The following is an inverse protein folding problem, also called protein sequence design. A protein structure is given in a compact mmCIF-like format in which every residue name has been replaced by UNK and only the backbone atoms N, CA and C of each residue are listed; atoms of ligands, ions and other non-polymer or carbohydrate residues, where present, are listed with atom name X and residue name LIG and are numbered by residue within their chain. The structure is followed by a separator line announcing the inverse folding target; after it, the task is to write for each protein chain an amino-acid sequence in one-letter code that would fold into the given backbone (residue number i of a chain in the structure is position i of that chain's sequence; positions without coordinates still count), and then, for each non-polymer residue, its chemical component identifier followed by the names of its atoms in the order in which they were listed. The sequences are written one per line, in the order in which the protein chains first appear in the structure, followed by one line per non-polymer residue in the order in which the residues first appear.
data_IF_552744305065
#
_entry.id   IF_552744305065
#
_cell.length_a   1.000
_cell.length_b   1.000
_cell.length_c   1.000
_cell.angle_alpha   90.00
_cell.angle_beta   90.00
_cell.angle_gamma   90.00
#
_symmetry.space_group_name_H-M   'P 1'
#
loop_
_entity.id
_entity.type
_entity.pdbx_description
1 polymer ?
#
# COMPACT_ATOMS: atom_id res chain seq x y z
N UNK A 1 -21.32 -19.13 -7.05
CA UNK A 1 -21.89 -18.26 -5.84
C UNK A 1 -20.94 -17.44 -5.05
N UNK A 2 -19.98 -18.17 -4.34
CA UNK A 2 -18.94 -17.50 -3.85
C UNK A 2 -17.89 -16.47 -4.88
N UNK A 3 -17.87 -16.81 -6.06
CA UNK A 3 -17.02 -15.70 -7.29
C UNK A 3 -17.83 -14.55 -7.44
N UNK A 4 -19.39 -14.83 -6.99
CA UNK A 4 -20.22 -13.73 -7.42
C UNK A 4 -20.35 -13.24 -6.41
N UNK A 5 -20.31 -13.17 -5.15
CA UNK A 5 -20.16 -12.47 -3.91
C UNK A 5 -18.97 -11.75 -4.07
N UNK A 6 -17.69 -12.17 -4.14
CA UNK A 6 -16.77 -11.53 -4.31
C UNK A 6 -16.27 -10.25 -5.58
N UNK A 7 -16.89 -10.72 -6.12
CA UNK A 7 -16.86 -9.85 -7.62
C UNK A 7 -17.92 -8.59 -7.20
N UNK A 8 -19.06 -9.13 -6.00
CA UNK A 8 -19.75 -7.78 -5.76
C UNK A 8 -19.39 -6.93 -4.58
N UNK A 9 -18.49 -8.02 -3.70
CA UNK A 9 -17.73 -6.71 -2.39
C UNK A 9 -16.53 -6.33 -3.22
N UNK A 10 -15.85 -6.93 -3.95
CA UNK A 10 -14.80 -5.87 -4.64
C UNK A 10 -15.54 -4.92 -5.44
N UNK A 11 -16.40 -4.82 -6.23
CA UNK A 11 -17.06 -3.52 -7.01
C UNK A 11 -17.32 -2.68 -5.92
N UNK A 12 -18.22 -3.02 -4.99
CA UNK A 12 -18.60 -2.04 -4.13
C UNK A 12 -17.22 -1.39 -3.30
N UNK A 13 -16.48 -1.73 -2.93
CA UNK A 13 -15.38 -1.18 -2.82
C UNK A 13 -14.48 -0.53 -3.61
N UNK A 14 -14.16 -0.87 -4.54
CA UNK A 14 -13.98 0.26 -5.71
C UNK A 14 -15.04 1.37 -5.63
N UNK A 15 -16.00 1.38 -5.49
CA UNK A 15 -17.34 2.32 -5.70
C UNK A 15 -16.70 3.41 -4.32
N UNK A 16 -16.84 2.74 -2.99
CA UNK A 16 -16.80 3.21 -1.95
C UNK A 16 -15.66 4.16 -2.03
N UNK A 17 -14.44 3.05 -2.50
CA UNK A 17 -12.51 4.26 -2.84
C UNK A 17 -12.79 5.19 -3.72
N UNK A 18 -13.67 5.26 -4.81
CA UNK A 18 -13.93 6.58 -5.55
C UNK A 18 -14.41 7.22 -5.22
N UNK A 19 -15.50 7.30 -4.54
CA UNK A 19 -16.39 8.27 -4.62
C UNK A 19 -16.24 9.30 -2.68
N UNK A 20 -16.30 7.91 -2.23
CA UNK A 20 -16.17 8.23 -0.38
C UNK A 20 -14.68 8.93 -0.20
N UNK A 21 -13.64 8.54 -0.56
CA UNK A 21 -12.49 8.72 -0.27
C UNK A 21 -12.24 10.39 -0.77
N UNK A 22 -12.45 10.69 -2.30
CA UNK A 22 -12.80 12.22 -2.86
C UNK A 22 -13.37 12.93 -1.75
N UNK A 23 -14.50 12.76 -2.16
CA UNK A 23 -15.58 13.63 -1.20
C UNK A 23 -15.02 13.72 0.00
N UNK A 24 -14.99 13.29 1.03
CA UNK A 24 -13.89 13.21 2.32
C UNK A 24 -12.92 14.25 2.33
N UNK A 25 -11.83 13.77 1.62
CA UNK A 25 -10.97 14.89 1.22
C UNK A 25 -11.31 16.34 0.72
N UNK A 26 -12.34 16.36 -0.35
CA UNK A 26 -12.60 17.85 -0.71
C UNK A 26 -13.27 18.54 0.55
N UNK A 27 -14.40 17.85 1.50
CA UNK A 27 -14.94 18.36 2.66
C UNK A 27 -14.06 18.88 3.46
N UNK A 28 -13.12 17.68 3.93
CA UNK A 28 -12.08 17.96 5.14
C UNK A 28 -11.41 19.04 4.63
N UNK A 29 -10.89 19.72 3.43
CA UNK A 29 -9.94 20.55 2.84
C UNK A 29 -10.71 22.16 2.87
N UNK A 30 -12.17 21.91 2.71
CA UNK A 30 -12.71 23.14 2.90
C UNK A 30 -13.09 23.65 4.48
N UNK A 31 -13.51 22.78 5.08
CA UNK A 31 -13.51 22.93 6.80
C UNK A 31 -11.83 23.61 6.90
N UNK A 32 -11.14 22.93 6.70
CA UNK A 32 -9.50 23.48 6.83
C UNK A 32 -8.97 24.52 6.60
N UNK A 33 -9.74 25.06 5.38
CA UNK A 33 -9.54 26.26 5.10
C UNK A 33 -9.81 27.48 5.64
N UNK A 34 -11.15 26.96 6.15
CA UNK A 34 -12.04 27.85 7.03
C UNK A 34 -11.36 28.23 8.62
N UNK A 35 -10.56 28.10 8.34
CA UNK A 35 -9.80 27.54 9.91
C UNK A 35 -8.49 27.95 9.92
N UNK A 36 -7.67 27.30 9.29
CA UNK A 36 -6.51 28.36 8.48
C UNK A 36 -5.82 27.90 7.39
N UNK A 37 -5.60 28.69 6.23
CA UNK A 37 -4.89 28.13 4.98
C UNK A 37 -3.73 28.20 4.66
N UNK A 38 -2.91 28.82 5.87
CA UNK A 38 -1.46 28.62 5.90
C UNK A 38 -1.10 26.99 6.22
N UNK A 39 -1.71 26.61 7.09
CA UNK A 39 -1.50 25.15 8.11
C UNK A 39 -2.53 24.17 6.76
N UNK A 40 -3.80 24.83 6.16
CA UNK A 40 -4.42 23.74 4.95
C UNK A 40 -3.17 23.83 4.36
N UNK A 41 -2.40 24.90 3.54
CA UNK A 41 -1.48 24.41 2.09
C UNK A 41 -0.26 23.36 2.62
N UNK A 42 0.13 24.10 3.74
CA UNK A 42 1.39 22.75 4.47
C UNK A 42 0.37 21.35 4.18
N UNK A 43 -0.39 21.00 4.35
CA UNK A 43 -1.06 19.48 4.49
C UNK A 43 -1.86 19.50 2.59
N UNK A 44 -2.08 20.05 2.10
CA UNK A 44 -2.09 19.67 0.83
C UNK A 44 -0.72 19.57 0.11
N UNK A 45 0.16 20.39 0.55
CA UNK A 45 1.78 19.94 -0.39
C UNK A 45 1.83 18.66 0.50
N UNK A 46 1.81 18.27 1.66
CA UNK A 46 1.93 17.05 1.77
C UNK A 46 1.86 15.81 1.54
N UNK A 47 0.34 16.08 1.30
CA UNK A 47 -0.16 14.68 0.64
C UNK A 47 0.05 14.44 -0.43
N UNK A 48 0.94 14.71 -1.59
CA UNK A 48 1.39 14.44 -2.80
C UNK A 48 2.62 13.78 -2.35
N UNK A 49 3.30 14.42 -1.87
CA UNK A 49 4.81 14.07 -1.48
C UNK A 49 4.53 12.56 -0.34
N UNK A 50 4.29 12.35 0.16
CA UNK A 50 3.58 11.13 1.13
C UNK A 50 2.74 9.75 0.10
N UNK A 51 2.15 10.30 -0.95
CA UNK A 51 1.69 9.68 -1.73
C UNK A 51 2.44 8.95 -2.69
N UNK A 52 3.50 10.31 -2.94
CA UNK A 52 4.78 9.97 -3.94
C UNK A 52 5.97 8.74 -3.39
N UNK A 53 6.13 8.68 -2.21
CA UNK A 53 6.86 7.57 -1.45
C UNK A 53 6.40 6.87 -1.17
N UNK A 54 5.18 6.54 -1.27
CA UNK A 54 4.39 5.00 -1.07
C UNK A 54 4.30 4.37 -2.11
N UNK A 55 4.17 4.83 -2.97
CA UNK A 55 4.07 4.67 -4.43
C UNK A 55 4.92 3.75 -5.01
N UNK A 56 6.23 4.66 -4.73
CA UNK A 56 7.77 4.24 -5.11
C UNK A 56 7.75 2.40 -4.09
N UNK A 57 7.24 2.42 -3.16
CA UNK A 57 6.91 1.28 -2.79
C UNK A 57 6.14 0.28 -3.45
N UNK A 58 4.87 0.86 -3.22
CA UNK A 58 4.02 -0.04 -4.46
C UNK A 58 4.68 -0.87 -5.56
N UNK A 59 5.64 -0.02 -6.63
CA UNK A 59 6.16 -0.23 -7.63
C UNK A 59 7.08 -1.19 -7.72
N UNK A 60 7.57 -1.60 -6.35
CA UNK A 60 9.02 -2.78 -6.13
C UNK A 60 7.97 -4.03 -5.06
N UNK A 61 6.70 -3.74 -4.60
CA UNK A 61 6.26 -4.55 -4.33
C UNK A 61 5.46 -5.21 -5.30
N UNK A 62 5.39 -4.77 -6.11
CA UNK A 62 4.27 -5.48 -7.50
C UNK A 62 5.63 -5.96 -8.57
N UNK A 63 6.52 -5.27 -8.57
CA UNK A 63 7.17 -6.32 -8.62
C UNK A 63 7.35 -7.65 -8.39
N UNK A 64 8.04 -7.49 -7.37
CA UNK A 64 8.69 -8.92 -6.62
C UNK A 64 7.14 -9.74 -6.59
N UNK A 65 6.20 -9.19 -6.43
CA UNK A 65 4.75 -10.13 -6.23
C UNK A 65 4.77 -11.01 -7.47
N UNK A 66 5.17 -10.11 -8.84
CA UNK A 66 5.04 -11.01 -10.27
C UNK A 66 6.03 -12.10 -9.96
N UNK A 67 7.58 -11.97 -9.58
CA UNK A 67 8.64 -13.03 -9.49
C UNK A 67 7.50 -13.84 -8.85
N UNK A 68 6.90 -13.54 -7.09
CA UNK A 68 6.69 -15.20 -6.60
C UNK A 68 5.61 -15.54 -7.46
N UNK A 69 4.93 -15.33 -8.29
CA UNK A 69 3.67 -15.90 -8.72
C UNK A 69 4.40 -16.76 -10.25
N UNK A 70 5.20 -15.99 -10.79
CA UNK A 70 6.27 -16.91 -11.47
C UNK A 70 6.96 -18.06 -11.34
N UNK A 71 7.82 -17.92 -9.64
CA UNK A 71 8.45 -18.86 -9.10
C UNK A 71 7.56 -20.01 -8.51
N UNK A 72 6.34 -19.49 -7.74
CA UNK A 72 5.15 -20.66 -7.85
C UNK A 72 4.55 -21.37 -9.00
N UNK A 73 4.34 -20.52 -10.11
CA UNK A 73 4.08 -21.60 -11.11
C UNK A 73 5.25 -22.59 -11.84
N UNK A 74 6.64 -22.15 -11.57
CA UNK A 74 7.65 -23.35 -11.65
C UNK A 74 7.83 -24.36 -10.65
N UNK A 75 7.47 -23.93 -9.51
CA UNK A 75 7.51 -24.75 -8.38
C UNK A 75 5.95 -25.56 -8.19
N UNK A 76 5.03 -25.43 -8.40
CA UNK A 76 3.58 -26.35 -8.91
C UNK A 76 4.24 -27.23 -10.18
N UNK A 77 4.94 -27.08 -11.22
CA UNK A 77 5.04 -27.45 -12.23
C UNK A 77 6.23 -28.49 -12.43
N UNK A 78 7.30 -28.18 -11.36
CA UNK A 78 8.20 -29.57 -11.17
C UNK A 78 7.91 -30.20 -10.48
N UNK A 79 6.79 -29.95 -9.24
CA UNK A 79 6.25 -31.04 -8.44
C UNK A 79 5.08 -31.87 -9.45
N UNK A 80 4.35 -31.02 -10.39
CA UNK A 80 3.54 -32.41 -11.61
C UNK A 80 5.06 -32.83 -12.51
N UNK A 81 5.73 -32.20 -12.78
CA UNK A 81 6.67 -33.03 -13.15
C UNK A 81 7.15 -34.89 -13.35
N UNK A 82 7.77 -34.43 -11.95
CA UNK A 82 8.34 -35.49 -10.99
C UNK A 82 7.34 -36.65 -10.56
N UNK A 83 6.07 -35.79 -10.03
CA UNK A 83 4.87 -37.16 -9.40
C UNK A 83 4.37 -37.23 -10.90
N UNK A 84 3.84 -37.09 -11.96
CA UNK A 84 3.69 -37.65 -13.45
C UNK A 84 5.28 -38.62 -13.68
N UNK A 85 6.47 -38.10 -14.01
CA UNK A 85 7.86 -39.01 -14.63
C UNK A 85 8.41 -39.77 -13.53
N UNK A 86 7.70 -39.88 -12.08
CA UNK A 86 8.36 -40.56 -11.03
C UNK A 86 8.88 -42.46 -11.50
N UNK A 87 8.15 -42.74 -12.69
CA UNK A 87 8.56 -44.36 -12.95
C UNK A 87 10.27 -44.40 -13.91
N UNK A 88 9.65 -42.90 -14.35
CA UNK A 88 11.07 -42.71 -15.68
C UNK A 88 12.66 -42.05 -14.48
N UNK A 89 12.21 -41.48 -13.62
CA UNK A 89 13.29 -40.87 -12.51
C UNK A 89 13.83 -41.86 -12.29
N UNK A 90 13.18 -42.93 -11.64
CA UNK A 90 13.46 -44.14 -11.00
C UNK A 90 14.33 -45.42 -11.91
N UNK A 91 13.80 -45.47 -13.07
CA UNK A 91 14.77 -46.26 -14.28
C UNK A 91 15.44 -45.46 -14.51
N UNK A 92 15.64 -44.44 -14.46
CA UNK A 92 17.48 -43.74 -14.78
C UNK A 92 17.78 -43.30 -13.76
N UNK A 93 17.43 -43.42 -12.35
CA UNK A 93 18.20 -43.13 -10.88
C UNK A 93 18.46 -41.43 -11.13
N UNK A 94 18.04 -40.80 -11.51
CA UNK A 94 17.70 -39.25 -11.58
C UNK A 94 17.30 -39.09 -10.05
N UNK A 95 16.72 -39.32 -8.99
CA UNK A 95 16.06 -38.13 -8.37
C UNK A 95 17.08 -37.25 -7.50
N UNK A 96 18.47 -37.25 -7.99
CA UNK A 96 19.34 -36.26 -7.08
C UNK A 96 19.47 -35.03 -8.08
N UNK A 97 18.81 -35.68 -10.03
CA UNK A 97 18.92 -34.35 -10.54
C UNK A 97 17.50 -33.60 -10.00
N UNK A 98 16.78 -34.42 -9.84
CA UNK A 98 15.22 -33.26 -9.42
C UNK A 98 15.50 -32.94 -8.28
N UNK A 99 15.68 -33.30 -7.27
CA UNK A 99 15.86 -33.14 -5.91
C UNK A 99 16.46 -31.46 -6.26
N UNK A 100 17.72 -31.28 -6.62
CA UNK A 100 18.34 -30.45 -6.98
C UNK A 100 17.48 -29.15 -7.78
N UNK A 101 16.95 -29.69 -8.84
CA UNK A 101 16.13 -28.87 -9.27
C UNK A 101 14.79 -28.25 -8.51
N UNK A 102 14.30 -29.02 -8.02
CA UNK A 102 13.71 -28.87 -6.96
C UNK A 102 13.68 -27.28 -5.76
N UNK A 103 15.08 -27.79 -4.97
CA UNK A 103 15.91 -26.94 -4.29
C UNK A 103 16.04 -25.66 -4.76
N UNK A 104 16.07 -25.34 -5.65
CA UNK A 104 17.01 -24.23 -6.40
C UNK A 104 15.68 -23.95 -6.61
N UNK A 105 14.60 -24.28 -7.53
CA UNK A 105 13.15 -23.47 -7.41
C UNK A 105 12.61 -23.03 -6.25
N UNK A 106 12.77 -23.78 -4.92
CA UNK A 106 11.88 -23.68 -3.89
C UNK A 106 12.24 -22.43 -3.42
N UNK A 107 14.40 -22.95 -3.26
CA UNK A 107 14.66 -21.39 -2.64
C UNK A 107 14.52 -20.41 -3.83
N UNK A 108 14.47 -20.16 -4.52
CA UNK A 108 14.09 -18.74 -5.45
C UNK A 108 12.64 -18.35 -5.17
N UNK A 109 11.69 -19.52 -4.73
CA UNK A 109 9.99 -18.95 -4.64
C UNK A 109 10.67 -18.24 -2.58
N UNK A 110 10.90 -19.20 -1.95
CA UNK A 110 11.34 -18.45 -0.78
C UNK A 110 11.94 -17.00 -0.84
N UNK A 111 12.92 -16.97 -1.57
CA UNK A 111 13.70 -15.45 -1.11
C UNK A 111 13.02 -14.42 -1.87
N UNK A 112 12.15 -14.74 -3.03
CA UNK A 112 10.94 -13.65 -3.17
C UNK A 112 9.90 -13.51 -2.13
N UNK A 113 9.11 -14.75 -1.75
CA UNK A 113 8.03 -14.76 -0.83
C UNK A 113 8.75 -13.41 0.06
N UNK A 114 9.96 -13.63 0.78
CA UNK A 114 10.35 -13.08 1.41
C UNK A 114 10.61 -11.49 1.23
N UNK A 115 11.08 -11.25 0.02
CA UNK A 115 11.13 -9.60 -0.21
C UNK A 115 9.80 -9.05 -0.53
N UNK A 116 8.88 -9.48 -0.49
CA UNK A 116 7.34 -9.46 -0.64
C UNK A 116 6.75 -9.22 0.85
N UNK A 117 6.68 -10.13 1.61
CA UNK A 117 6.17 -9.92 2.46
C UNK A 117 7.48 -8.81 3.79
N UNK A 118 8.47 -9.05 4.01
CA UNK A 118 9.00 -7.81 4.00
C UNK A 118 8.68 -6.16 3.78
N UNK A 119 8.97 -6.20 2.42
CA UNK A 119 8.07 -4.79 1.95
C UNK A 119 6.59 -4.23 1.99
N UNK A 120 5.94 -5.55 2.01
CA UNK A 120 4.56 -5.26 2.45
C UNK A 120 4.55 -4.80 4.01
N UNK A 121 5.38 -5.51 5.49
CA UNK A 121 5.13 -5.35 6.37
C UNK A 121 5.84 -4.08 6.47
N UNK A 122 6.86 -3.07 5.92
CA UNK A 122 7.35 -1.92 5.86
C UNK A 122 6.34 -1.06 5.40
N UNK A 123 5.62 -1.34 4.26
CA UNK A 123 4.60 -0.05 4.11
C UNK A 123 3.83 0.60 4.99
N UNK A 124 3.28 -0.11 6.26
CA UNK A 124 2.58 -0.12 7.25
C UNK A 124 3.54 0.93 8.48
N UNK A 125 4.33 0.42 9.12
CA UNK A 125 5.22 1.65 9.96
C UNK A 125 5.48 2.63 9.37
N UNK A 126 6.37 2.74 7.75
CA UNK A 126 6.50 3.92 7.17
C UNK A 126 5.17 4.58 7.08
N UNK A 127 3.91 4.55 6.57
CA UNK A 127 2.67 5.19 6.54
C UNK A 127 3.13 5.97 7.78
N UNK A 128 2.80 5.15 8.84
CA UNK A 128 2.81 5.48 10.13
C UNK A 128 3.76 6.75 10.67
N UNK A 129 4.83 6.69 10.10
CA UNK A 129 5.70 7.58 10.25
C UNK A 129 6.17 8.76 9.63
N UNK A 130 5.16 8.83 8.43
CA UNK A 130 4.84 10.03 7.49
C UNK A 130 4.04 10.70 8.14
N UNK A 131 2.72 10.28 9.12
CA UNK A 131 2.13 10.46 9.68
C UNK A 131 2.34 11.22 10.52
N UNK A 132 3.10 10.99 11.61
CA UNK A 132 3.65 11.34 13.10
C UNK A 132 4.51 12.32 12.45
N UNK A 133 5.08 12.59 11.49
CA UNK A 133 6.23 13.43 11.08
C UNK A 133 5.43 14.84 10.81
N UNK A 134 3.71 14.71 9.79
CA UNK A 134 3.30 15.48 9.49
C UNK A 134 2.71 16.58 10.63
N UNK A 135 2.22 15.63 11.37
CA UNK A 135 1.28 16.01 13.07
C UNK A 135 2.56 16.41 13.70
N UNK A 136 3.90 16.43 13.73
CA UNK A 136 4.69 16.95 14.58
C UNK A 136 5.23 18.03 14.07
N UNK A 137 4.79 18.05 12.19
CA UNK A 137 5.41 19.49 11.86
C UNK A 137 4.60 20.18 12.19
N UNK A 138 2.94 20.50 11.86
CA UNK A 138 2.26 20.84 12.25
C UNK A 138 1.90 21.35 13.81
N UNK A 139 2.03 20.74 14.66
CA UNK A 139 2.51 21.34 16.04
C UNK A 139 3.70 22.23 16.18
N UNK A 140 4.55 21.73 15.60
CA UNK A 140 5.47 22.87 16.14
C UNK A 140 5.48 24.65 15.25
N UNK A 141 4.48 24.13 13.69
CA UNK A 141 4.47 25.75 13.28
C UNK A 141 3.22 25.91 13.87
N UNK A 142 1.65 25.44 13.88
CA UNK A 142 0.51 25.52 14.36
C UNK A 142 0.48 25.90 15.81
N UNK A 143 1.71 25.26 16.27
CA UNK A 143 1.95 26.05 17.79
C UNK A 143 2.46 27.40 18.27
N UNK A 144 3.53 27.61 17.22
CA UNK A 144 3.59 28.60 17.44
C UNK A 144 2.34 30.05 16.93
N UNK A 145 1.87 29.71 15.83
CA UNK A 145 0.40 30.33 15.67
C UNK A 145 -0.28 30.65 16.62
N UNK A 146 -0.27 29.74 17.58
CA UNK A 146 -1.03 29.71 18.65
C UNK A 146 -0.71 30.75 19.87
N UNK A 147 0.45 29.92 20.37
CA UNK A 147 1.30 30.55 21.51
C UNK A 147 1.80 32.11 21.42
N UNK A 148 2.33 32.21 19.70
CA UNK A 148 3.16 33.79 19.67
C UNK A 148 2.53 34.59 18.74
N UNK A 149 1.66 34.16 17.73
CA UNK A 149 1.02 35.09 16.59
C UNK A 149 -0.51 35.40 17.57
N UNK A 150 -1.14 34.76 18.10
CA UNK A 150 -2.21 34.67 19.22
C UNK A 150 -3.33 34.75 17.77
N UNK A 151 -3.22 34.11 16.46
CA UNK A 151 -3.80 34.19 15.55
C UNK A 151 -4.57 33.34 15.03
N UNK A 152 -4.95 32.06 15.81
CA UNK A 152 -5.97 30.74 15.98
C UNK A 152 -5.61 30.65 17.19
N UNK A 153 -7.37 30.21 18.15
CA UNK A 153 -7.15 29.84 18.91
C UNK A 153 -6.81 28.46 19.91
N UNK A 154 -6.46 27.76 20.79
CA UNK A 154 -5.95 26.57 20.62
C UNK A 154 -7.03 25.63 21.01
N UNK A 155 -8.26 25.85 21.03
CA UNK A 155 -9.18 24.80 20.45
C UNK A 155 -9.44 24.87 19.17
N UNK A 156 -9.78 25.75 18.55
CA UNK A 156 -9.61 25.42 17.02
C UNK A 156 -8.46 24.61 16.20
N UNK A 157 -7.03 24.86 17.22
CA UNK A 157 -5.94 24.41 16.43
C UNK A 157 -6.15 22.63 16.65
N UNK A 158 -6.79 22.15 18.12
CA UNK A 158 -7.12 20.74 18.21
C UNK A 158 -7.79 20.33 16.75
N UNK A 159 -8.82 20.78 16.71
CA UNK A 159 -9.85 20.40 16.11
C UNK A 159 -9.05 20.58 14.71
N UNK A 160 -8.19 21.29 14.19
CA UNK A 160 -7.64 21.40 12.96
C UNK A 160 -6.79 20.28 13.21
N UNK A 161 -5.66 19.63 14.18
CA UNK A 161 -5.15 18.60 14.37
C UNK A 161 -6.12 17.63 14.01
N UNK A 162 -7.13 17.39 14.46
CA UNK A 162 -8.59 16.08 14.40
C UNK A 162 -8.35 16.08 12.58
N UNK A 163 -8.62 17.26 12.24
CA UNK A 163 -9.00 16.91 10.54
C UNK A 163 -7.94 16.51 9.78
N UNK A 164 -6.50 17.16 9.84
CA UNK A 164 -5.36 16.69 9.12
C UNK A 164 -5.00 15.48 9.94
N UNK A 165 -5.35 14.63 10.82
CA UNK A 165 -5.40 13.54 10.89
C UNK A 165 -6.11 12.87 10.26
N UNK A 166 -7.75 13.05 10.21
CA UNK A 166 -8.03 12.30 9.62
C UNK A 166 -8.69 12.41 7.95
N UNK A 167 -7.63 13.24 7.31
CA UNK A 167 -7.17 13.44 5.91
C UNK A 167 -6.76 12.07 5.48
N UNK A 168 -5.11 12.04 6.61
CA UNK A 168 -4.30 10.95 5.78
C UNK A 168 -4.44 9.44 5.67
N UNK A 169 -6.03 8.95 5.88
CA UNK A 169 -6.22 8.10 5.71
C UNK A 169 -7.00 7.57 4.04
N UNK A 170 -7.68 8.36 4.03
CA UNK A 170 -8.43 8.86 2.89
C UNK A 170 -7.52 9.02 1.66
N UNK A 171 -6.29 9.94 2.04
CA UNK A 171 -5.51 10.84 1.19
C UNK A 171 -4.61 9.18 0.61
N UNK A 172 -4.13 8.23 1.34
CA UNK A 172 -3.71 6.77 1.26
C UNK A 172 -4.49 5.53 1.11
N UNK A 173 -5.61 5.80 0.91
CA UNK A 173 -6.51 5.19 0.50
C UNK A 173 -6.33 5.28 -1.56
N UNK A 174 -6.96 6.69 -1.73
CA UNK A 174 -6.91 7.32 -2.65
C UNK A 174 -5.75 7.01 -3.74
N UNK A 175 -4.56 6.98 -3.08
CA UNK A 175 -3.14 6.76 -4.06
C UNK A 175 -3.79 4.84 -4.11
N UNK A 176 -3.78 4.36 -3.58
CA UNK A 176 -3.42 2.72 -3.65
C UNK A 176 -4.98 2.61 -4.78
N UNK A 177 -5.70 3.44 -4.89
CA UNK A 177 -6.72 3.18 -5.67
C UNK A 177 -6.57 3.53 -6.99
N UNK A 178 -5.75 4.50 -7.20
CA UNK A 178 -5.29 5.22 -8.83
C UNK A 178 -3.89 3.97 -9.35
N UNK A 179 -3.79 3.65 -8.16
CA UNK A 179 -2.56 2.31 -8.85
C UNK A 179 -3.09 0.57 -9.14
N UNK A 180 -4.39 0.99 -8.33
CA UNK A 180 -5.09 -0.49 -8.91
C UNK A 180 -6.00 -0.24 -10.38
N UNK A 181 -6.79 1.12 -10.47
CA UNK A 181 -7.04 1.00 -11.73
C UNK A 181 -6.55 1.09 -13.06
N UNK A 182 -5.22 1.69 -12.71
CA UNK A 182 -4.02 1.24 -13.81
C UNK A 182 -3.71 -0.29 -14.24
N UNK A 183 -3.74 -0.59 -13.60
CA UNK A 183 -3.78 -2.01 -13.45
C UNK A 183 -4.81 -2.28 -14.39
N UNK A 184 -6.56 -2.73 -13.58
CA UNK A 184 -7.24 -3.12 -14.43
C UNK A 184 -7.12 -2.33 -15.99
N UNK A 185 -7.11 -1.21 -16.52
CA UNK A 185 -7.08 -0.97 -17.75
C UNK A 185 -5.27 -1.65 -18.34
N UNK A 186 -5.36 -2.57 -18.03
CA UNK A 186 -3.67 -2.77 -18.76
C UNK A 186 -3.67 -4.40 -18.71
N UNK A 187 -4.91 -5.14 -18.64
CA UNK A 187 -5.09 -6.44 -18.13
C UNK A 187 -6.53 -6.69 -19.26
#
# INVERSE_FOLDING_TARGET
TADILEIQTSYLSILELMVREPLTIIFTLIVMFTISSELTLFVILFIPISGFIISIIGKKLRKDSKEVQQQQSNFLSIIDETISGQKVIKSFLSESFFSRKFDKINHLLYRYSNKVINRKNLAGPFSEFMGILVIGVLLWFGGRMVLVSESISGTTFIVFMGLAYNILTPAKNLSKSFYSIKKGNAA
#
